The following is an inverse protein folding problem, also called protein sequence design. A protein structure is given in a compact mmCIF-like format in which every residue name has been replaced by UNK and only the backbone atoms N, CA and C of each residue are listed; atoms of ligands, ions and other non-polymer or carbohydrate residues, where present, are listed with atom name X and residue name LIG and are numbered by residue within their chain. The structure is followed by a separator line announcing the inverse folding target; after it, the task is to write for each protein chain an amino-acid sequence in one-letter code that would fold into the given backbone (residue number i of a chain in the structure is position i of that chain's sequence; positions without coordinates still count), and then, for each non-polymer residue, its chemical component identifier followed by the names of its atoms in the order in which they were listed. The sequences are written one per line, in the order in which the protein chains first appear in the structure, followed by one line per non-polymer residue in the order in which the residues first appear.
data_IF_201828574782
#
_entry.id   IF_201828574782
#
_cell.length_a   1.000
_cell.length_b   1.000
_cell.length_c   1.000
_cell.angle_alpha   90.00
_cell.angle_beta   90.00
_cell.angle_gamma   90.00
#
_symmetry.space_group_name_H-M   'P 1'
#
loop_
_entity.id
_entity.type
_entity.pdbx_description
1 polymer ?
#
# COMPACT_ATOMS: atom_id res chain seq x y z
N UNK A 1 -19.28 9.44 4.44
CA UNK A 1 -19.16 8.08 4.27
C UNK A 1 -19.81 7.73 2.94
N UNK A 2 -19.90 7.04 1.95
CA UNK A 2 -20.74 6.99 0.94
C UNK A 2 -21.11 5.71 1.02
N UNK A 3 -22.48 5.13 2.24
CA UNK A 3 -23.18 4.04 2.11
C UNK A 3 -23.37 3.08 1.11
N UNK A 4 -23.11 2.24 1.05
CA UNK A 4 -24.10 1.07 -0.41
C UNK A 4 -25.02 1.74 0.20
N UNK A 5 -25.61 1.91 -0.78
CA UNK A 5 -27.31 2.16 -0.73
C UNK A 5 -28.20 0.88 -0.60
N UNK A 6 -28.93 1.53 0.95
CA UNK A 6 -30.01 0.44 1.32
C UNK A 6 -31.16 -0.18 0.28
N UNK A 7 -30.33 -1.50 -0.04
CA UNK A 7 -30.64 -2.18 -0.75
C UNK A 7 -31.29 -3.41 -0.15
N UNK A 8 -32.21 -3.80 0.02
CA UNK A 8 -32.59 -5.13 0.83
C UNK A 8 -33.17 -6.15 -0.55
N UNK A 9 -31.90 -6.58 -1.38
CA UNK A 9 -31.93 -7.85 -2.28
C UNK A 9 -32.29 -8.87 -1.35
N UNK A 10 -33.43 -9.33 -1.12
CA UNK A 10 -33.54 -10.92 -0.68
C UNK A 10 -32.78 -12.00 -1.68
N UNK A 11 -32.15 -12.25 -0.91
CA UNK A 11 -31.20 -13.05 -0.94
C UNK A 11 -32.47 -14.65 -0.98
N UNK A 12 -31.55 -15.37 -1.93
CA UNK A 12 -32.19 -16.63 -1.90
C UNK A 12 -31.45 -18.07 -1.90
N UNK A 13 -31.57 -18.92 -1.44
CA UNK A 13 -30.77 -20.51 -1.60
C UNK A 13 -30.32 -20.86 -3.17
N UNK A 14 -30.80 -20.19 -3.84
CA UNK A 14 -30.39 -19.97 -5.16
C UNK A 14 -29.56 -19.52 -5.42
N UNK A 15 -29.04 -17.97 -4.83
CA UNK A 15 -28.21 -16.78 -5.33
C UNK A 15 -27.17 -17.67 -4.81
N UNK A 16 -26.77 -18.66 -4.16
CA UNK A 16 -25.84 -18.74 -3.53
C UNK A 16 -24.71 -19.21 -4.67
N UNK A 17 -25.57 -20.25 -5.44
CA UNK A 17 -24.94 -20.68 -6.97
C UNK A 17 -25.81 -19.60 -8.34
N UNK A 18 -24.96 -19.13 -8.50
CA UNK A 18 -25.16 -17.85 -9.82
C UNK A 18 -24.94 -18.93 -11.12
N UNK A 19 -26.26 -18.72 -11.97
CA UNK A 19 -26.50 -19.94 -13.30
C UNK A 19 -25.05 -20.08 -13.91
N UNK A 20 -24.99 -21.55 -13.97
CA UNK A 20 -23.76 -22.63 -14.39
C UNK A 20 -22.51 -22.08 -14.01
N UNK A 21 -22.75 -22.21 -12.42
CA UNK A 21 -21.52 -22.54 -11.50
C UNK A 21 -21.65 -23.75 -11.43
N UNK A 22 -21.87 -24.63 -11.55
CA UNK A 22 -22.27 -26.26 -11.11
C UNK A 22 -21.04 -27.12 -12.44
N UNK A 23 -21.91 -26.59 -13.84
CA UNK A 23 -21.13 -27.57 -14.94
C UNK A 23 -20.15 -26.76 -15.44
N UNK A 24 -19.34 -25.97 -14.51
CA UNK A 24 -18.14 -25.35 -15.45
C UNK A 24 -16.93 -25.85 -14.94
N UNK A 25 -15.87 -26.08 -16.13
CA UNK A 25 -14.47 -26.37 -15.90
C UNK A 25 -13.80 -25.51 -14.59
N UNK A 26 -14.13 -24.71 -14.67
CA UNK A 26 -13.66 -23.74 -13.34
C UNK A 26 -14.65 -22.55 -12.95
N UNK A 27 -15.91 -23.11 -11.48
CA UNK A 27 -17.00 -22.98 -11.28
C UNK A 27 -16.88 -21.85 -10.72
N UNK A 28 -15.49 -20.82 -10.19
CA UNK A 28 -15.27 -19.32 -9.91
C UNK A 28 -15.76 -18.37 -10.98
N UNK A 29 -15.51 -18.81 -12.31
CA UNK A 29 -15.99 -17.62 -13.33
C UNK A 29 -17.27 -17.15 -13.51
N UNK A 30 -18.66 -18.15 -12.82
CA UNK A 30 -19.87 -17.85 -12.73
C UNK A 30 -20.37 -16.47 -11.51
N UNK A 31 -18.96 -16.56 -10.97
CA UNK A 31 -19.27 -15.32 -9.55
C UNK A 31 -18.08 -13.95 -10.28
N UNK A 32 -18.52 -13.33 -9.17
CA UNK A 32 -18.15 -11.98 -9.32
C UNK A 32 -17.27 -11.19 -9.02
N UNK A 33 -15.53 -11.62 -8.75
CA UNK A 33 -14.48 -11.08 -8.08
C UNK A 33 -14.44 -9.87 -7.41
N UNK A 34 -13.91 -9.68 -6.48
CA UNK A 34 -13.52 -8.29 -5.89
C UNK A 34 -12.42 -8.21 -5.52
N UNK A 35 -11.23 -7.82 -5.95
CA UNK A 35 -10.63 -7.70 -4.72
C UNK A 35 -10.34 -6.92 -3.73
N UNK A 36 -9.91 -7.58 -2.85
CA UNK A 36 -9.95 -6.56 -1.44
C UNK A 36 -8.56 -6.52 -0.61
N UNK A 37 -7.80 -5.18 -0.75
CA UNK A 37 -6.83 -5.14 0.77
C UNK A 37 -6.66 -4.33 1.84
N UNK A 38 -5.30 -4.55 2.81
CA UNK A 38 -5.53 -3.91 4.03
C UNK A 38 -6.89 -4.59 4.97
N UNK A 39 -6.87 -5.60 5.07
CA UNK A 39 -8.19 -6.10 5.73
C UNK A 39 -7.38 -6.68 7.19
N UNK A 40 -7.70 -6.09 8.19
CA UNK A 40 -7.22 -6.35 9.76
C UNK A 40 -8.44 -8.06 10.01
N UNK A 41 -6.79 -8.81 10.16
CA UNK A 41 -7.23 -9.94 10.74
C UNK A 41 -6.74 -10.36 11.65
N UNK A 42 -6.42 -10.65 13.10
CA UNK A 42 -5.91 -10.73 13.98
C UNK A 42 -5.48 -12.62 14.00
N UNK A 43 -6.47 -13.75 13.42
CA UNK A 43 -6.04 -14.71 12.98
C UNK A 43 -6.59 -15.32 11.25
N UNK A 44 -5.43 -15.44 10.78
CA UNK A 44 -5.47 -16.06 9.35
C UNK A 44 -6.85 -16.84 9.57
N UNK A 45 -6.98 -17.96 10.41
CA UNK A 45 -7.65 -18.79 10.41
C UNK A 45 -9.55 -18.68 10.29
N UNK A 46 -9.54 -17.29 10.28
CA UNK A 46 -11.07 -16.80 10.66
C UNK A 46 -11.46 -15.77 9.19
N UNK A 47 -9.97 -15.77 8.80
CA UNK A 47 -10.15 -14.56 7.91
C UNK A 47 -11.77 -14.48 6.90
N UNK A 48 -12.07 -15.93 6.25
CA UNK A 48 -13.18 -15.84 5.46
C UNK A 48 -14.43 -15.51 6.18
N UNK A 49 -14.36 -16.16 7.39
CA UNK A 49 -15.48 -15.72 7.87
C UNK A 49 -15.65 -14.41 8.33
N UNK A 50 -14.70 -13.71 8.55
CA UNK A 50 -14.81 -12.39 9.18
C UNK A 50 -14.78 -11.21 7.75
N UNK A 51 -14.46 -11.65 6.71
CA UNK A 51 -14.56 -10.38 5.20
C UNK A 51 -15.82 -11.20 4.63
N UNK A 52 -16.28 -12.52 4.99
CA UNK A 52 -18.43 -13.03 4.70
C UNK A 52 -18.82 -11.91 5.85
N UNK A 53 -18.80 -11.34 6.88
CA UNK A 53 -19.84 -11.51 8.04
C UNK A 53 -19.79 -9.25 7.55
N UNK A 54 -18.23 -9.09 7.28
CA UNK A 54 -17.99 -7.20 6.67
C UNK A 54 -18.95 -7.54 5.52
N UNK A 55 -18.77 -8.06 4.57
CA UNK A 55 -19.81 -7.64 3.12
C UNK A 55 -21.21 -7.99 3.72
N UNK A 56 -21.42 -9.37 4.40
CA UNK A 56 -22.99 -9.39 5.01
C UNK A 56 -23.36 -8.07 5.72
N UNK A 57 -22.76 -7.48 6.41
CA UNK A 57 -23.62 -6.31 7.34
C UNK A 57 -23.18 -4.39 6.49
N UNK A 58 -22.55 -5.22 4.89
CA UNK A 58 -22.97 -4.06 3.67
C UNK A 58 -24.43 -4.39 3.13
N UNK A 59 -25.18 -5.72 3.17
CA UNK A 59 -26.06 -6.35 2.65
C UNK A 59 -25.64 -6.73 1.28
N UNK A 60 -24.25 -7.72 1.62
CA UNK A 60 -23.53 -7.83 0.16
C UNK A 60 -23.02 -9.40 0.51
N UNK A 61 -23.58 -10.65 -0.62
CA UNK A 61 -23.62 -11.60 -0.28
C UNK A 61 -21.93 -12.58 -0.73
N UNK A 62 -20.95 -12.41 0.08
CA UNK A 62 -19.40 -13.12 -0.26
C UNK A 62 -19.96 -14.29 -0.14
N UNK A 63 -19.51 -15.51 -1.38
CA UNK A 63 -19.81 -16.75 -1.21
C UNK A 63 -18.63 -17.61 -1.12
N UNK A 64 -17.29 -17.14 -2.06
CA UNK A 64 -16.09 -17.81 -1.59
C UNK A 64 -15.16 -16.44 -0.89
N UNK A 65 -14.26 -16.85 -0.31
CA UNK A 65 -13.24 -16.00 -0.43
C UNK A 65 -12.01 -16.40 -0.61
N UNK A 66 -10.68 -15.95 -1.93
CA UNK A 66 -9.32 -16.50 -2.02
C UNK A 66 -8.35 -15.84 -1.39
N UNK A 67 -7.41 -16.03 -0.71
CA UNK A 67 -6.59 -15.85 -0.06
C UNK A 67 -5.34 -16.51 -0.60
N UNK A 68 -4.29 -15.53 -1.55
CA UNK A 68 -2.96 -16.33 -2.02
C UNK A 68 -2.46 -17.41 -0.68
N UNK A 69 -1.80 -18.06 -1.23
CA UNK A 69 -1.10 -18.94 -0.13
C UNK A 69 0.63 -18.33 0.02
N UNK A 70 0.68 -19.01 0.71
CA UNK A 70 1.85 -18.53 1.63
C UNK A 70 3.36 -18.63 0.49
N UNK A 71 3.06 -19.59 -0.24
CA UNK A 71 3.94 -20.20 -1.34
C UNK A 71 4.39 -19.43 -2.26
N UNK A 72 3.52 -18.48 -2.66
CA UNK A 72 3.03 -17.80 -3.91
C UNK A 72 3.17 -16.11 -3.45
N UNK A 73 2.77 -15.95 -2.50
CA UNK A 73 2.09 -14.41 -1.72
C UNK A 73 3.87 -13.59 -1.78
N UNK A 74 4.42 -12.73 -2.23
CA UNK A 74 5.40 -12.14 -2.31
C UNK A 74 5.04 -10.95 -0.88
N UNK A 75 4.00 -10.43 -0.31
CA UNK A 75 3.98 -9.53 0.69
C UNK A 75 3.42 -10.81 2.24
N UNK A 76 3.43 -11.55 1.64
CA UNK A 76 3.37 -13.02 3.06
C UNK A 76 3.96 -12.34 4.46
N UNK A 77 5.20 -12.27 4.19
CA UNK A 77 5.48 -12.04 5.42
C UNK A 77 5.43 -10.49 6.06
N UNK A 78 4.92 -9.94 4.94
CA UNK A 78 4.66 -7.89 5.91
C UNK A 78 2.94 -8.43 6.01
N UNK A 79 2.23 -9.17 5.29
CA UNK A 79 1.06 -9.31 6.32
C UNK A 79 0.41 -10.36 7.16
N UNK A 80 1.51 -10.84 7.79
CA UNK A 80 1.34 -12.15 8.92
C UNK A 80 1.73 -11.25 9.81
N UNK A 81 2.83 -10.16 9.88
CA UNK A 81 3.17 -9.18 10.54
C UNK A 81 2.25 -8.07 11.17
N UNK A 82 1.71 -7.55 10.10
CA UNK A 82 0.64 -6.56 10.16
C UNK A 82 -0.98 -7.18 10.62
N UNK A 83 -1.17 -8.01 9.91
CA UNK A 83 -2.27 -8.69 9.86
C UNK A 83 -3.55 -8.08 9.14
N UNK A 84 -2.59 -7.54 8.28
CA UNK A 84 -3.17 -7.15 7.11
C UNK A 84 -3.20 -7.77 5.96
N UNK A 85 -4.66 -8.39 5.34
CA UNK A 85 -4.66 -9.48 4.20
C UNK A 85 -5.04 -8.66 3.10
N UNK A 86 -5.08 -9.50 1.75
CA UNK A 86 -5.23 -9.25 0.66
C UNK A 86 -5.93 -10.21 -0.17
N UNK A 87 -7.10 -10.25 -0.32
CA UNK A 87 -8.04 -11.39 -1.01
C UNK A 87 -8.52 -11.30 -1.95
N UNK A 88 -9.33 -11.82 -2.69
CA UNK A 88 -10.08 -12.05 -3.72
C UNK A 88 -11.88 -12.48 -2.89
N UNK A 89 -12.67 -11.63 -3.30
CA UNK A 89 -14.31 -11.93 -2.70
C UNK A 89 -14.57 -11.89 -3.75
N UNK A 90 -15.54 -13.24 -4.15
CA UNK A 90 -16.58 -13.83 -4.86
C UNK A 90 -17.68 -13.35 -4.53
N UNK A 91 -18.02 -12.59 -5.26
CA UNK A 91 -20.26 -12.04 -5.01
C UNK A 91 -20.68 -12.45 -5.96
N UNK A 92 -22.05 -13.27 -5.10
CA UNK A 92 -22.98 -13.45 -6.28
C UNK A 92 -23.61 -12.93 -7.60
N UNK A 93 -23.60 -11.66 -7.03
CA UNK A 93 -24.18 -10.40 -8.26
C UNK A 93 -23.55 -9.74 -9.11
N UNK A 94 -23.32 -9.30 -10.30
CA UNK A 94 -22.66 -8.46 -10.78
C UNK A 94 -22.46 -6.70 -10.63
N UNK A 95 -23.83 -6.93 -9.71
CA UNK A 95 -24.03 -5.72 -9.26
C UNK A 95 -23.67 -5.16 -8.02
N UNK A 96 -23.58 -6.35 -7.37
CA UNK A 96 -23.01 -6.65 -5.64
C UNK A 96 -21.87 -6.17 -5.79
N UNK A 97 -20.81 -6.71 -6.32
CA UNK A 97 -19.20 -6.38 -6.96
C UNK A 97 -19.04 -4.80 -7.37
N UNK A 98 -19.84 -4.68 -8.32
CA UNK A 98 -20.35 -3.06 -8.94
C UNK A 98 -20.29 -2.11 -7.49
N UNK A 99 -21.36 -2.26 -6.70
CA UNK A 99 -21.80 -1.12 -5.68
C UNK A 99 -20.30 -1.67 -4.58
N UNK A 100 -19.96 -2.97 -4.34
CA UNK A 100 -18.76 -3.22 -3.00
C UNK A 100 -17.36 -2.09 -3.81
N UNK A 101 -16.88 -2.43 -5.10
CA UNK A 101 -15.98 -0.95 -5.74
C UNK A 101 -15.93 -0.13 -5.55
N UNK A 102 -17.54 0.64 -6.00
CA UNK A 102 -17.55 1.93 -5.76
C UNK A 102 -18.05 2.53 -4.31
N UNK A 103 -18.86 1.46 -3.14
CA UNK A 103 -19.02 2.18 -2.07
C UNK A 103 -17.86 1.91 -0.94
N UNK A 104 -16.90 0.89 -1.00
CA UNK A 104 -16.11 0.45 -0.42
C UNK A 104 -14.98 0.15 -0.20
N UNK A 105 -14.38 0.77 -1.41
CA UNK A 105 -13.65 1.26 -1.50
C UNK A 105 -13.01 2.80 -0.33
N UNK A 106 -11.77 2.45 0.16
CA UNK A 106 -11.41 3.43 1.76
C UNK A 106 -12.52 3.36 2.36
N UNK A 107 -13.44 2.35 3.07
CA UNK A 107 -14.07 2.51 3.82
C UNK A 107 -13.58 1.93 5.55
N UNK A 108 -13.52 2.59 6.09
CA UNK A 108 -13.12 2.13 7.30
C UNK A 108 -13.23 0.16 7.92
N UNK A 109 -12.51 -0.02 8.21
CA UNK A 109 -12.24 -1.35 8.69
C UNK A 109 -11.32 -1.77 10.17
N UNK A 110 -11.79 -1.85 11.20
CA UNK A 110 -11.11 -1.66 12.66
C UNK A 110 -10.00 -0.63 12.77
N UNK A 111 -10.66 0.84 11.93
CA UNK A 111 -9.96 2.20 11.90
C UNK A 111 -9.25 2.35 10.26
N UNK A 112 -8.65 0.80 9.79
CA UNK A 112 -7.86 0.89 8.63
C UNK A 112 -8.76 1.00 7.22
N UNK A 113 -8.37 1.91 6.32
CA UNK A 113 -8.88 1.65 4.89
C UNK A 113 -8.84 1.00 3.79
N UNK A 114 -9.81 0.51 3.37
CA UNK A 114 -9.96 -0.72 2.83
C UNK A 114 -9.19 -0.07 1.33
N UNK A 115 -8.58 -1.08 0.52
CA UNK A 115 -8.67 -1.18 -0.87
C UNK A 115 -9.60 -2.02 -1.45
N UNK A 116 -11.06 -1.71 -1.95
CA UNK A 116 -11.65 -2.35 -2.45
C UNK A 116 -11.58 -2.04 -4.02
N UNK A 117 -11.36 -3.21 -5.33
CA UNK A 117 -11.25 -2.81 -6.60
C UNK A 117 -11.86 -4.02 -7.69
N UNK A 118 -11.89 -4.19 -8.81
CA UNK A 118 -12.48 -5.40 -9.63
C UNK A 118 -11.29 -6.18 -9.28
N UNK A 119 -11.84 -7.45 -9.34
CA UNK A 119 -10.92 -8.65 -9.25
C UNK A 119 -10.55 -9.16 -10.83
N UNK A 120 -11.08 -8.39 -11.65
CA UNK A 120 -10.58 -9.04 -13.17
C UNK A 120 -9.76 -8.11 -13.96
N UNK A 121 -10.12 -6.62 -14.15
CA UNK A 121 -9.70 -5.91 -14.46
C UNK A 121 -9.05 -4.92 -14.08
N UNK A 122 -7.84 -4.54 -14.45
CA UNK A 122 -6.73 -3.73 -13.42
C UNK A 122 -7.25 -2.54 -13.27
N UNK A 123 -7.50 -1.79 -11.85
CA UNK A 123 -7.69 -0.61 -11.77
C UNK A 123 -6.14 0.50 -11.48
N UNK A 124 -5.60 1.04 -12.57
CA UNK A 124 -4.56 1.52 -13.42
C UNK A 124 -4.22 2.88 -12.59
N UNK A 125 -3.15 3.23 -11.49
CA UNK A 125 -3.04 4.48 -10.73
C UNK A 125 -2.49 5.37 -12.21
N UNK A 126 -2.54 6.39 -11.65
CA UNK A 126 -2.55 7.87 -12.97
C UNK A 126 -1.09 8.43 -12.26
N UNK A 127 0.01 8.25 -12.96
CA UNK A 127 1.07 8.66 -12.50
C UNK A 127 1.40 10.24 -12.25
N UNK A 128 0.22 10.92 -12.60
CA UNK A 128 0.49 12.08 -11.95
C UNK A 128 -0.67 12.74 -10.99
N UNK A 129 -1.02 11.60 -10.14
CA UNK A 129 -1.01 12.25 -9.12
C UNK A 129 -0.76 11.06 -7.77
N UNK A 130 0.55 10.35 -8.65
CA UNK A 130 1.17 9.25 -7.90
C UNK A 130 2.15 9.16 -6.91
N UNK A 131 2.98 9.22 -6.20
CA UNK A 131 3.74 9.59 -5.38
C UNK A 131 4.46 8.34 -4.91
N UNK A 132 5.30 8.03 -4.79
CA UNK A 132 6.58 6.98 -4.64
C UNK A 132 6.89 7.28 -3.33
N UNK A 133 6.28 6.76 -1.95
CA UNK A 133 7.30 6.76 -1.02
C UNK A 133 8.48 5.94 -0.41
N UNK A 134 9.94 6.33 -0.48
CA UNK A 134 10.67 5.30 -0.01
C UNK A 134 10.41 5.16 1.71
N UNK A 135 10.42 4.15 2.09
CA UNK A 135 9.98 3.29 3.28
C UNK A 135 11.42 3.20 4.25
N UNK A 136 11.84 3.87 4.97
CA UNK A 136 12.94 3.42 5.76
C UNK A 136 12.57 2.24 6.52
N UNK A 137 13.80 1.37 7.22
CA UNK A 137 14.04 0.48 7.98
C UNK A 137 12.57 -0.01 9.05
N UNK A 138 12.36 1.36 9.73
CA UNK A 138 11.76 1.04 11.01
C UNK A 138 9.98 1.65 10.40
N UNK A 139 9.84 2.31 9.12
CA UNK A 139 8.76 2.22 8.67
C UNK A 139 8.34 1.01 7.81
N UNK A 140 9.04 -0.58 7.18
CA UNK A 140 9.00 -1.14 6.42
C UNK A 140 8.01 -2.40 7.03
N UNK A 141 7.90 -2.25 8.80
CA UNK A 141 7.16 -3.26 9.30
C UNK A 141 5.86 -3.04 9.93
N UNK A 142 5.45 -1.28 9.28
CA UNK A 142 4.11 -0.81 9.91
C UNK A 142 3.01 -1.17 8.62
N UNK A 143 2.16 -0.95 9.69
CA UNK A 143 0.98 -1.52 8.92
C UNK A 143 0.78 -0.26 8.04
N UNK A 144 0.43 -0.42 6.90
CA UNK A 144 -0.29 0.94 5.53
C UNK A 144 -0.88 1.76 6.00
N UNK A 145 -1.66 2.17 6.90
CA UNK A 145 -2.62 3.31 7.86
C UNK A 145 -1.37 3.49 8.58
N UNK A 146 -0.40 3.13 9.56
CA UNK A 146 0.15 4.51 10.40
C UNK A 146 0.89 4.89 9.15
N UNK A 147 1.59 4.78 8.36
CA UNK A 147 2.73 5.51 7.41
C UNK A 147 1.24 6.51 6.67
N UNK A 148 0.50 5.95 6.43
CA UNK A 148 -1.20 6.83 5.69
C UNK A 148 -0.92 8.16 6.30
N UNK A 149 -1.14 7.98 8.08
CA UNK A 149 -1.58 8.66 9.00
C UNK A 149 -0.44 10.32 9.37
N UNK A 150 0.44 8.96 9.05
CA UNK A 150 1.78 10.22 9.17
C UNK A 150 2.01 11.14 7.67
N UNK A 151 1.73 10.65 6.56
CA UNK A 151 1.70 10.95 5.33
C UNK A 151 0.72 12.45 5.30
N UNK A 152 -0.43 11.88 5.98
CA UNK A 152 -1.36 12.81 6.18
C UNK A 152 -1.38 13.84 7.23
N UNK A 153 -0.52 13.61 7.95
CA UNK A 153 -0.22 14.63 9.15
C UNK A 153 1.53 15.92 8.75
N UNK A 154 1.96 14.98 7.56
CA UNK A 154 3.23 16.53 7.26
C UNK A 154 2.45 16.99 6.05
N UNK A 155 1.53 16.04 5.24
CA UNK A 155 1.15 17.01 3.78
C UNK A 155 -0.37 17.57 4.14
N UNK A 156 -1.06 16.78 4.93
CA UNK A 156 -2.44 17.89 5.36
C UNK A 156 -3.51 17.03 4.04
N UNK A 157 -2.78 15.82 3.44
CA UNK A 157 -3.73 15.46 2.50
C UNK A 157 -4.26 14.21 2.39
N UNK A 158 -5.53 13.22 1.95
CA UNK A 158 -5.89 12.16 2.23
C UNK A 158 -6.09 11.65 1.01
N UNK A 159 -5.16 10.51 1.40
CA UNK A 159 -4.46 10.00 0.39
C UNK A 159 -5.60 8.69 -0.75
N UNK A 160 -6.34 9.24 -1.84
CA UNK A 160 -7.29 8.31 -2.33
C UNK A 160 -6.86 6.65 -2.37
N UNK A 161 -5.80 6.26 -2.26
CA UNK A 161 -5.87 4.83 -2.19
C UNK A 161 -4.37 4.62 -1.89
N UNK A 162 -3.97 3.80 -1.29
CA UNK A 162 -2.51 3.48 -0.60
C UNK A 162 -2.23 2.05 -0.89
N UNK A 163 -1.08 2.06 -1.90
CA UNK A 163 -0.24 0.41 -1.98
C UNK A 163 0.87 0.19 -1.68
N UNK A 164 1.17 -1.10 -1.01
CA UNK A 164 3.09 -0.80 -0.86
C UNK A 164 3.12 -1.88 -2.24
N UNK A 165 3.71 -0.98 -2.95
CA UNK A 165 4.85 -1.96 -4.24
C UNK A 165 6.15 -3.09 -3.90
N UNK A 166 6.76 -2.84 -2.38
CA UNK A 166 7.81 -3.28 -2.39
C UNK A 166 7.88 -3.44 -0.60
N UNK A 167 9.01 -4.27 -0.27
CA UNK A 167 8.67 -3.77 1.22
C UNK A 167 9.48 -2.83 1.65
N UNK A 168 9.86 -1.81 0.89
CA UNK A 168 10.50 -0.88 1.18
C UNK A 168 9.77 0.60 0.20
N UNK A 169 8.80 0.47 -0.56
CA UNK A 169 8.19 1.56 -1.16
C UNK A 169 6.46 1.06 -0.85
N UNK A 170 6.12 2.43 -0.97
CA UNK A 170 4.88 2.76 -0.59
C UNK A 170 4.45 3.56 -1.88
N UNK A 171 3.13 3.56 -2.76
CA UNK A 171 2.76 4.06 -3.78
C UNK A 171 1.20 4.37 -2.84
N UNK A 172 1.53 6.05 -2.61
CA UNK A 172 0.38 6.96 -2.68
C UNK A 172 -0.51 7.61 -3.71
N UNK A 173 -1.48 7.42 -4.08
CA UNK A 173 -2.15 8.18 -5.06
C UNK A 173 -3.63 9.21 -5.15
N UNK A 174 -3.31 10.36 -4.86
CA UNK A 174 -4.03 11.76 -4.16
C UNK A 174 -5.07 12.03 -4.74
N UNK A 175 -5.90 12.54 -4.78
CA UNK A 175 -7.00 12.93 -5.82
C UNK A 175 -6.58 14.13 -7.42
N UNK A 176 -5.80 14.61 -6.68
CA UNK A 176 -5.43 15.23 -7.84
C UNK A 176 -3.38 15.71 -8.04
N UNK A 177 -3.04 16.20 -8.86
CA UNK A 177 -1.76 16.64 -9.55
C UNK A 177 -1.04 17.41 -8.16
N UNK A 178 -2.13 18.72 -7.88
CA UNK A 178 -1.41 19.56 -6.64
C UNK A 178 -1.23 19.15 -5.66
N UNK A 179 -2.10 17.87 -5.51
CA UNK A 179 -1.52 17.23 -3.93
C UNK A 179 -0.43 16.43 -4.37
N UNK A 180 -0.32 16.04 -5.27
CA UNK A 180 0.80 15.30 -5.62
C UNK A 180 2.13 15.69 -5.62
N UNK A 181 2.03 16.82 -6.39
CA UNK A 181 3.55 17.97 -6.59
C UNK A 181 3.38 18.44 -5.05
N UNK A 182 2.79 18.76 -4.34
CA UNK A 182 3.09 19.33 -3.03
C UNK A 182 3.24 18.39 -2.36
N UNK A 183 2.83 16.95 -2.15
CA UNK A 183 3.63 15.66 -1.60
C UNK A 183 4.96 15.60 -1.94
N UNK A 184 4.82 15.62 -2.87
CA UNK A 184 7.01 16.12 -3.72
C UNK A 184 7.46 16.56 -3.07
N UNK A 185 6.72 17.67 -2.90
CA UNK A 185 8.02 19.09 -2.04
C UNK A 185 7.94 18.96 -0.36
N UNK A 186 7.50 17.93 0.16
CA UNK A 186 7.40 17.83 1.47
C UNK A 186 8.43 16.72 1.85
N UNK A 187 9.60 16.95 1.81
CA UNK A 187 10.56 16.09 2.16
C UNK A 187 10.79 15.75 3.41
N UNK A 188 10.30 16.57 4.87
CA UNK A 188 10.51 16.14 6.37
C UNK A 188 10.86 14.81 6.49
N UNK A 189 10.10 13.62 6.34
CA UNK A 189 10.41 12.41 6.67
C UNK A 189 10.48 11.41 5.56
N UNK A 190 10.36 11.06 4.48
CA UNK A 190 10.12 10.09 3.34
C UNK A 190 10.94 10.96 2.30
N UNK A 191 11.69 9.70 1.35
CA UNK A 191 12.26 9.93 -0.10
C UNK A 191 10.67 10.28 -0.79
N UNK A 192 10.20 11.01 -1.32
CA UNK A 192 9.19 10.75 -2.45
C UNK A 192 9.65 11.56 -3.34
N UNK A 193 9.37 10.85 -4.61
CA UNK A 193 8.97 11.03 -5.70
C UNK A 193 8.25 10.20 -7.18
N UNK A 194 8.31 10.91 -7.86
CA UNK A 194 6.79 10.40 -9.19
C UNK A 194 6.76 9.21 -9.25
N UNK A 195 5.94 8.67 -9.41
CA UNK A 195 5.94 7.09 -9.94
C UNK A 195 6.24 7.11 -11.62
N UNK A 196 6.89 6.66 -12.00
CA UNK A 196 7.50 6.62 -13.16
C UNK A 196 6.84 5.64 -14.19
N UNK A 197 6.12 4.69 -13.97
CA UNK A 197 5.59 3.59 -14.16
C UNK A 197 4.38 3.93 -14.42
N UNK A 198 3.74 4.01 -16.12
CA UNK A 198 2.53 4.50 -16.51
C UNK A 198 1.64 3.07 -16.01
N UNK A 199 1.99 2.27 -15.84
CA UNK A 199 1.15 0.80 -16.04
C UNK A 199 1.15 -0.05 -14.36
N UNK A 200 0.90 0.87 -13.28
CA UNK A 200 1.37 0.29 -11.98
C UNK A 200 0.00 -0.21 -11.57
N UNK A 201 -0.81 -0.99 -11.43
CA UNK A 201 -2.10 -1.46 -11.12
C UNK A 201 -2.35 -1.25 -9.60
N UNK A 202 -3.04 -1.30 -8.65
CA UNK A 202 -3.66 -0.89 -7.46
C UNK A 202 -3.59 -2.22 -6.83
N UNK A 203 -4.02 -2.95 -7.34
CA UNK A 203 -4.63 -4.93 -6.96
C UNK A 203 -2.70 -5.22 -6.64
N UNK A 204 -2.40 -6.23 -5.69
CA UNK A 204 -1.17 -6.77 -5.69
C UNK A 204 -1.61 -7.76 -6.95
N UNK A 205 -2.92 -8.36 -7.07
CA UNK A 205 -3.34 -9.46 -7.97
C UNK A 205 -4.35 -9.53 -8.55
N UNK A 206 -4.67 -10.17 -9.95
CA UNK A 206 -5.94 -10.01 -10.05
C UNK A 206 -6.12 -11.65 -10.29
N UNK A 207 -7.55 -12.08 -10.59
CA UNK A 207 -8.13 -13.73 -10.93
C UNK A 207 -7.25 -14.12 -11.49
N UNK A 208 -6.83 -13.31 -12.86
CA UNK A 208 -6.03 -14.42 -14.18
C UNK A 208 -4.18 -14.33 -13.80
N UNK A 209 -3.81 -13.50 -12.45
CA UNK A 209 -2.56 -14.04 -12.01
C UNK A 209 -2.44 -15.08 -10.73
N UNK A 210 -4.02 -15.19 -10.58
CA UNK A 210 -3.99 -16.34 -9.26
C UNK A 210 -5.02 -18.07 -10.18
N UNK A 211 -4.93 -17.95 -11.68
CA UNK A 211 -5.92 -19.09 -11.96
C UNK A 211 -5.43 -20.02 -12.10
N UNK A 212 -4.14 -20.38 -11.83
CA UNK A 212 -4.07 -22.06 -11.55
C UNK A 212 -3.90 -22.69 -10.40
N UNK A 213 -3.48 -21.66 -9.16
CA UNK A 213 -3.82 -21.65 -7.45
C UNK A 213 -5.50 -21.94 -7.48
N UNK A 214 -5.96 -20.75 -7.90
CA UNK A 214 -7.91 -21.29 -8.04
C UNK A 214 -7.85 -22.80 -8.39
N UNK A 215 -7.69 -23.29 -9.84
CA UNK A 215 -7.94 -24.51 -10.01
C UNK A 215 -7.23 -25.47 -9.17
N UNK A 216 -6.28 -25.43 -8.93
CA UNK A 216 -5.88 -26.35 -8.06
C UNK A 216 -6.45 -26.73 -6.57
N UNK A 217 -6.74 -25.33 -5.97
CA UNK A 217 -7.43 -25.16 -4.90
C UNK A 217 -8.94 -25.83 -5.01
N UNK A 218 -9.46 -25.66 -6.39
CA UNK A 218 -11.03 -26.10 -6.86
C UNK A 218 -10.95 -27.69 -7.17
N UNK A 219 -9.74 -28.55 -7.45
CA UNK A 219 -9.80 -29.58 -7.63
C UNK A 219 -9.86 -30.38 -6.26
N UNK A 220 -8.67 -29.76 -5.51
CA UNK A 220 -8.15 -30.59 -4.50
C UNK A 220 -8.82 -30.27 -3.10
N UNK A 221 -9.56 -29.48 -2.65
CA UNK A 221 -10.19 -28.77 -2.22
C UNK A 221 -11.36 -28.48 -1.94
N UNK A 222 -12.98 -29.70 -2.33
CA UNK A 222 -14.19 -29.48 -2.38
C UNK A 222 -14.66 -28.57 -0.94
N UNK A 223 -13.95 -27.82 -0.12
CA UNK A 223 -13.99 -26.84 0.36
C UNK A 223 -13.88 -25.39 0.35
N UNK A 224 -12.99 -25.02 -0.77
CA UNK A 224 -13.29 -23.85 -1.44
C UNK A 224 -14.33 -23.51 -1.82
N UNK A 225 -15.06 -24.59 -2.38
CA UNK A 225 -16.23 -23.81 -3.61
C UNK A 225 -17.29 -24.51 -2.29
N UNK A 226 -17.50 -25.21 -1.87
CA UNK A 226 -18.05 -25.47 -0.85
C UNK A 226 -18.37 -24.24 0.40
N UNK A 227 -17.64 -22.97 0.60
CA UNK A 227 -17.59 -22.15 1.43
C UNK A 227 -18.99 -21.53 1.84
N UNK A 228 -19.05 -20.04 1.84
CA UNK A 228 -20.54 -20.23 2.54
C UNK A 228 -20.51 -19.55 3.79
N UNK A 229 -21.19 -18.04 3.64
CA UNK A 229 -21.29 -17.74 5.15
C UNK A 229 -22.50 -18.23 6.41
N UNK A 230 -21.65 -17.72 6.98
CA UNK A 230 -22.53 -18.82 8.64
C UNK A 230 -23.93 -18.86 8.08
N UNK A 231 -24.93 -19.76 9.11
CA UNK A 231 -26.28 -19.82 8.90
C UNK A 231 -27.27 -18.38 9.07
N UNK A 232 -26.40 -17.79 10.58
CA UNK A 232 -27.36 -16.84 10.96
C UNK A 232 -27.14 -15.47 10.14
N UNK A 233 -25.62 -15.30 9.21
CA UNK A 233 -25.75 -14.34 8.15
C UNK A 233 -26.30 -14.34 7.16
N UNK A 234 -26.90 -15.84 6.63
CA UNK A 234 -27.39 -16.01 5.67
C UNK A 234 -29.10 -16.01 5.52
N UNK A 235 -29.21 -16.05 7.04
CA UNK A 235 -31.18 -15.90 7.31
C UNK A 235 -31.32 -14.83 7.21
N UNK A 236 -30.10 -13.75 7.79
CA UNK A 236 -30.54 -12.58 7.57
C UNK A 236 -30.33 -11.75 5.87
N UNK A 237 -29.66 -11.93 5.59
CA UNK A 237 -29.56 -11.72 4.06
C UNK A 237 -30.80 -11.99 3.26
N UNK A 238 -31.37 -13.25 3.77
CA UNK A 238 -32.52 -13.80 3.48
C UNK A 238 -33.57 -13.12 3.23
N UNK A 239 -33.87 -13.05 4.68
CA UNK A 239 -35.09 -11.84 5.09
C UNK A 239 -35.34 -10.59 4.63
N UNK A 240 -33.84 -10.28 4.32
CA UNK A 240 -33.57 -8.93 3.64
C UNK A 240 -32.97 -7.70 5.05
N UNK A 241 -32.29 -8.35 5.74
CA UNK A 241 -31.90 -7.44 7.05
C UNK A 241 -31.09 -8.10 7.14
N UNK A 242 -29.79 -6.77 7.77
CA UNK A 242 -27.97 -7.10 8.10
C UNK A 242 -28.42 -7.57 9.24
N UNK A 243 -27.26 -8.80 9.16
CA UNK A 243 -26.98 -9.33 10.46
C UNK A 243 -26.34 -8.77 11.48
N UNK A 244 -26.90 -9.04 12.26
CA UNK A 244 -26.38 -8.89 14.00
C UNK A 244 -25.17 -9.46 14.23
N UNK A 245 -24.14 -8.58 14.02
CA UNK A 245 -22.45 -9.19 13.72
C UNK A 245 -21.93 -8.72 15.17
N UNK A 246 -22.38 -8.35 16.25
CA UNK A 246 -22.15 -7.62 17.37
C UNK A 246 -21.50 -6.12 17.30
N UNK A 247 -21.45 -5.65 18.25
CA UNK A 247 -21.15 -3.89 18.15
C UNK A 247 -20.18 -3.63 17.05
N UNK A 248 -20.36 -3.63 15.83
CA UNK A 248 -19.91 -3.10 14.62
C UNK A 248 -19.69 -1.92 14.45
N UNK A 249 -18.40 -1.56 15.21
CA UNK A 249 -17.67 -0.40 15.61
C UNK A 249 -16.32 -0.48 14.40
N UNK A 250 -16.61 -0.92 13.17
CA UNK A 250 -15.60 -1.03 12.47
C UNK A 250 -14.61 0.68 11.93
N UNK A 251 -15.35 1.31 13.09
CA UNK A 251 -14.94 2.62 12.94
C UNK A 251 -13.46 3.10 14.26
N UNK A 252 -13.72 1.75 15.42
CA UNK A 252 -12.81 2.19 16.45
C UNK A 252 -11.51 1.88 15.80
N UNK A 253 -10.82 2.97 16.56
CA UNK A 253 -9.19 3.29 16.34
C UNK A 253 -8.95 1.82 17.27
N UNK A 254 -7.91 0.92 16.71
CA UNK A 254 -7.20 0.41 17.85
C UNK A 254 -6.24 0.70 18.50
N UNK A 255 -5.53 2.26 17.77
CA UNK A 255 -4.04 2.51 17.89
C UNK A 255 -4.30 4.46 18.06
N UNK A 256 -4.33 4.67 19.92
CA UNK A 256 -4.12 6.14 20.20
C UNK A 256 -2.59 5.53 20.20
N UNK A 257 -1.74 4.87 19.70
CA UNK A 257 -0.07 4.74 20.03
C UNK A 257 0.48 5.05 18.43
N UNK A 258 0.37 5.71 18.13
CA UNK A 258 1.66 5.98 17.16
C UNK A 258 3.14 5.80 17.50
N UNK A 259 3.92 4.64 17.42
CA UNK A 259 4.77 4.68 18.16
C UNK A 259 5.67 5.72 17.79
N UNK A 260 6.30 6.74 18.02
CA UNK A 260 7.14 8.15 18.30
C UNK A 260 7.67 7.61 17.25
N UNK A 261 7.97 7.42 16.43
CA UNK A 261 8.89 7.84 14.37
C UNK A 261 9.53 8.69 14.81
N UNK A 262 11.03 8.31 15.69
CA UNK A 262 11.98 9.16 15.86
C UNK A 262 12.61 9.61 14.71
N UNK A 263 12.33 11.05 14.05
CA UNK A 263 12.41 11.66 13.45
C UNK A 263 13.75 11.05 12.25
N UNK A 264 13.81 10.31 11.28
CA UNK A 264 15.14 9.64 10.64
C UNK A 264 16.36 10.67 10.56
N UNK A 265 17.14 11.44 11.00
CA UNK A 265 18.40 12.36 11.06
C UNK A 265 19.44 11.82 10.08
N UNK A 266 19.11 10.41 10.09
CA UNK A 266 20.31 9.22 9.50
C UNK A 266 20.31 8.44 8.15
N UNK A 267 18.54 8.39 8.51
CA UNK A 267 18.20 7.55 7.44
C UNK A 267 18.10 8.72 5.93
N UNK A 268 17.54 9.36 6.33
CA UNK A 268 17.30 10.66 4.92
C UNK A 268 18.76 10.68 4.53
N UNK A 269 19.88 10.87 5.21
CA UNK A 269 21.10 11.38 4.50
C UNK A 269 21.95 10.36 3.94
N UNK A 270 21.51 9.08 4.52
CA UNK A 270 21.97 7.71 3.92
C UNK A 270 21.26 7.68 2.42
N UNK A 271 19.91 8.06 2.06
CA UNK A 271 19.12 7.77 0.99
C UNK A 271 19.43 8.58 0.23
N UNK A 272 19.91 9.74 0.51
CA UNK A 272 20.46 10.98 0.19
C UNK A 272 21.63 10.64 -0.60
N UNK A 273 22.65 10.38 0.14
CA UNK A 273 24.01 9.73 -0.97
C UNK A 273 24.00 8.59 -1.45
N UNK A 274 23.00 7.34 -1.29
CA UNK A 274 22.27 6.43 -2.30
C UNK A 274 22.10 6.87 -3.66
N UNK A 275 21.10 7.90 -3.40
CA UNK A 275 20.18 8.17 -4.84
C UNK A 275 21.33 9.03 -5.65
N UNK A 276 22.12 9.69 -4.70
CA UNK A 276 23.17 10.82 -5.68
C UNK A 276 24.43 10.01 -5.94
N UNK A 277 24.55 8.62 -5.32
CA UNK A 277 25.83 7.70 -6.14
C UNK A 277 24.92 6.78 -7.14
N UNK A 278 23.68 6.11 -7.15
CA UNK A 278 23.04 6.10 -8.42
C UNK A 278 22.64 6.57 -9.71
N UNK A 279 22.27 7.95 -9.39
CA UNK A 279 22.18 9.09 -10.71
C UNK A 279 23.11 9.74 -10.74
N UNK A 280 24.28 9.77 -10.25
CA UNK A 280 25.40 10.90 -10.74
C UNK A 280 26.91 10.25 -9.83
N UNK A 281 27.03 8.81 -9.81
CA UNK A 281 28.04 8.22 -9.23
C UNK A 281 28.92 9.19 -8.22
N UNK A 282 28.33 9.83 -7.31
CA UNK A 282 29.03 10.31 -6.46
C UNK A 282 28.91 10.08 -5.31
N UNK A 283 29.10 9.88 -4.31
CA UNK A 283 29.29 9.47 -2.61
C UNK A 283 29.47 10.70 -1.88
N UNK A 284 28.12 10.56 -0.95
CA UNK A 284 27.99 11.90 -0.65
C UNK A 284 28.28 11.47 1.36
N UNK A 285 28.87 11.91 1.92
CA UNK A 285 29.28 12.16 3.40
C UNK A 285 28.87 13.23 4.14
N UNK A 286 28.04 13.20 4.58
CA UNK A 286 27.24 14.24 5.83
C UNK A 286 28.06 14.75 7.19
N UNK A 287 29.13 15.40 7.41
CA UNK A 287 29.42 15.80 8.58
C UNK A 287 28.96 16.29 9.26
N UNK A 288 28.47 15.72 10.85
CA UNK A 288 28.14 16.59 11.67
C UNK A 288 29.08 17.65 12.20
N UNK A 289 27.85 18.94 12.84
CA UNK A 289 29.14 19.97 13.41
C UNK A 289 29.34 20.31 14.60
N UNK A 290 29.33 19.43 15.25
CA UNK A 290 29.49 19.16 16.68
C UNK A 290 30.97 19.07 16.57
N UNK A 291 32.28 18.19 15.88
CA UNK A 291 33.16 17.78 16.15
C UNK A 291 34.55 18.77 15.75
N UNK A 292 34.23 20.22 15.62
CA UNK A 292 35.06 20.85 15.70
C UNK A 292 36.17 21.65 15.60
N UNK A 293 37.43 20.26 16.30
CA UNK A 293 38.59 20.05 16.70
C UNK A 293 39.34 19.30 14.99
N UNK A 294 38.62 18.02 14.85
CA UNK A 294 39.31 17.32 13.48
C UNK A 294 38.54 17.87 11.76
N UNK A 295 38.17 19.10 12.39
CA UNK A 295 37.15 19.26 10.67
C UNK A 295 38.08 20.17 9.89
N UNK A 296 39.26 20.78 10.69
CA UNK A 296 39.78 22.30 9.85
C UNK A 296 40.98 21.10 9.16
N UNK A 297 41.63 20.01 9.72
CA UNK A 297 42.85 19.24 9.15
C UNK A 297 42.23 18.51 8.07
N UNK A 298 40.94 18.08 8.19
CA UNK A 298 40.71 17.68 6.72
C UNK A 298 40.05 18.09 5.53
N UNK A 299 39.34 19.09 5.84
CA UNK A 299 39.08 20.31 5.18
C UNK A 299 40.15 20.93 4.02
N UNK A 300 41.50 20.77 4.81
CA UNK A 300 42.71 21.43 4.40
C UNK A 300 42.99 20.43 3.86
N UNK A 301 43.16 19.03 3.62
CA UNK A 301 43.60 18.20 3.01
C UNK A 301 42.65 18.05 1.79
N UNK A 302 41.24 18.16 1.96
CA UNK A 302 40.18 17.84 1.06
C UNK A 302 40.58 19.11 -0.17
N UNK A 303 40.70 19.84 0.19
CA UNK A 303 40.97 21.36 -0.55
C UNK A 303 42.12 21.60 -1.79
N UNK A 304 43.43 20.88 -0.92
CA UNK A 304 44.49 20.93 -2.00
C UNK A 304 44.10 19.34 -2.83
N UNK A 305 43.29 18.57 -2.74
CA UNK A 305 43.02 17.29 -3.40
C UNK A 305 41.73 17.74 -4.89
N UNK A 306 40.95 18.84 -4.14
CA UNK A 306 39.80 19.43 -5.09
C UNK A 306 40.23 20.40 -6.05
N UNK A 307 41.77 20.98 -5.87
CA UNK A 307 42.56 22.21 -6.82
C UNK A 307 42.90 21.37 -7.59
N UNK A 308 43.75 20.16 -7.27
CA UNK A 308 44.40 19.82 -8.09
C UNK A 308 43.80 18.48 -10.13
N UNK A 309 42.43 18.79 -9.76
CA UNK A 309 41.93 17.94 -10.54
C UNK A 309 40.65 18.53 -12.11
N UNK A 310 40.91 19.25 -12.80
CA UNK A 310 39.94 19.43 -14.14
C UNK A 310 38.87 20.23 -13.95
N UNK A 311 38.38 20.98 -15.02
CA UNK A 311 37.60 22.01 -15.16
C UNK A 311 35.94 21.36 -15.63
N UNK A 312 35.83 19.99 -16.12
CA UNK A 312 34.75 19.51 -16.94
C UNK A 312 34.21 18.83 -15.73
N UNK A 313 34.65 18.90 -14.48
CA UNK A 313 34.12 17.85 -13.50
C UNK A 313 33.12 19.33 -12.74
N UNK A 314 33.84 20.52 -12.15
CA UNK A 314 32.85 20.99 -11.92
C UNK A 314 31.57 22.24 -12.30
N UNK A 315 31.35 21.80 -13.40
CA UNK A 315 30.02 21.69 -14.11
C UNK A 315 28.93 20.79 -13.68
N UNK A 316 29.53 19.38 -13.53
CA UNK A 316 28.09 18.19 -12.61
C UNK A 316 28.00 18.13 -11.70
N UNK A 317 29.65 18.90 -10.22
CA UNK A 317 29.19 18.97 -9.28
C UNK A 317 28.25 20.30 -8.78
N UNK A 318 28.28 21.25 -9.71
CA UNK A 318 27.28 22.39 -9.34
C UNK A 318 26.16 22.21 -9.73
N UNK A 319 25.67 21.25 -10.68
CA UNK A 319 24.57 21.14 -10.93
C UNK A 319 23.91 20.11 -10.26
N UNK A 320 24.85 19.10 -9.48
CA UNK A 320 24.11 18.13 -8.52
C UNK A 320 24.17 19.33 -6.66
N UNK A 321 24.75 19.75 -6.58
CA UNK A 321 24.80 21.14 -5.51
C UNK A 321 23.73 22.28 -5.74
N UNK A 322 23.35 22.45 -7.01
CA UNK A 322 22.36 23.22 -7.06
C UNK A 322 20.84 22.59 -6.84
N UNK A 323 20.41 21.23 -7.89
CA UNK A 323 19.50 20.66 -7.55
C UNK A 323 19.32 19.92 -6.22
N UNK A 324 20.20 20.03 -5.74
CA UNK A 324 20.38 19.53 -3.61
C UNK A 324 20.09 20.70 -2.93
N UNK A 325 20.68 21.84 -3.22
CA UNK A 325 20.19 23.70 -2.64
C UNK A 325 18.53 23.31 -2.96
N UNK A 326 18.24 23.15 -4.19
CA UNK A 326 17.25 23.42 -5.01
C UNK A 326 15.85 22.28 -3.72
N UNK A 327 16.13 21.23 -3.61
CA UNK A 327 16.09 20.13 -2.72
C UNK A 327 15.71 20.75 -1.40
N UNK A 328 16.87 21.00 -0.67
CA UNK A 328 17.43 21.13 0.59
C UNK A 328 17.23 22.49 0.95
N UNK A 329 15.95 23.71 0.76
CA UNK A 329 16.07 24.87 1.26
C UNK A 329 15.50 24.95 2.41
N UNK A 330 14.62 24.08 2.96
CA UNK A 330 14.63 23.86 4.70
C UNK A 330 15.97 23.42 5.69
N UNK A 331 16.15 24.84 6.33
CA UNK A 331 16.85 25.29 6.97
C UNK A 331 17.77 24.13 7.95
N UNK A 332 18.80 23.10 7.84
CA UNK A 332 19.27 22.15 7.95
C UNK A 332 20.92 22.35 9.17
N UNK A 333 20.79 22.00 10.14
CA UNK A 333 22.16 22.37 10.72
C UNK A 333 23.53 21.96 9.56
N UNK A 334 23.37 21.08 8.60
CA UNK A 334 24.48 20.36 7.88
C UNK A 334 25.77 20.60 7.16
N UNK A 335 26.57 20.63 6.86
CA UNK A 335 27.91 20.78 5.76
C UNK A 335 28.20 19.61 5.27
N UNK A 336 28.00 19.23 3.99
CA UNK A 336 28.07 18.16 3.50
C UNK A 336 29.62 18.45 2.44
N UNK A 337 30.40 17.28 2.61
CA UNK A 337 31.44 17.08 1.74
C UNK A 337 31.16 15.79 1.15
N UNK A 338 31.73 16.16 -0.37
CA UNK A 338 31.39 15.06 -1.76
C UNK A 338 33.03 14.68 -1.87
N UNK A 339 32.87 13.52 -2.08
CA UNK A 339 34.27 12.52 -2.16
C UNK A 339 33.85 12.01 -3.76
N UNK A 340 35.02 10.93 -4.34
CA UNK A 340 35.53 10.24 -4.79
C UNK A 340 35.23 9.19 -4.66
N UNK A 341 34.34 8.19 -5.78
CA UNK A 341 34.30 6.81 -5.32
C UNK A 341 35.51 6.05 -6.56
N UNK A 342 37.07 5.41 -6.01
CA UNK A 342 37.47 4.50 -6.43
C UNK A 342 36.91 3.44 -6.89
N UNK A 343 36.41 3.23 -8.19
CA UNK A 343 35.95 1.85 -8.22
C UNK A 343 37.80 1.25 -8.98
N UNK A 344 38.00 0.74 -8.64
CA UNK A 344 38.82 -0.54 -9.30
C UNK A 344 38.30 -1.72 -9.72
#
# INVERSE_FOLDING_TARGET
MAQVPARNPKYSAADLWPPGSKDRDFPPAAFFPVYVGNFLCQQRAELVARVQQYFASKGLLARMVFVRSAQNDPFQSYQDKTKLYDCLVYLTRQRDAQDAVKYLHRDKYYGHRLNVFPGRTPDIMDPNHSVVYALSQNMMQLPTRLIENHILSATGFVAKSTKRFSTNQLIVQYEGPVQQEKALRDYRYMFAHPLTVELSQQQDFLEEDVIDELRARSQKHSTFLAMCPEKHVLEALYAGTKPDVGPMDWVADPLDFLPKIHKPRENVLFQIAEGTLRKFGITCSFINKTSKIRDKERMAKFKRNAESNGSQLRSKYQKAIEEMFRLGNAKLPWRMTVGRCNQD
#
